data_IF_786820735555
#
_entry.id   IF_786820735555
#
_cell.length_a   1.000
_cell.length_b   1.000
_cell.length_c   1.000
_cell.angle_alpha   90.00
_cell.angle_beta   90.00
_cell.angle_gamma   90.00
#
_symmetry.space_group_name_H-M   'P 1'
#
loop_
_entity.id
_entity.type
_entity.pdbx_description
1 polymer ?
#
# COMPACT_ATOMS: atom_id res chain seq x y z
N UNK A 1 36.89 26.96 -23.68
CA UNK A 1 36.39 26.79 -25.01
C UNK A 1 34.85 27.19 -24.92
N UNK A 2 34.78 27.88 -26.15
CA UNK A 2 32.74 28.47 -25.99
C UNK A 2 32.35 27.48 -26.90
N UNK A 3 31.25 27.14 -26.04
CA UNK A 3 30.06 26.07 -26.95
C UNK A 3 29.04 27.08 -27.45
N UNK A 4 28.65 27.12 -28.75
CA UNK A 4 27.25 27.72 -29.67
C UNK A 4 26.53 26.94 -29.57
N UNK A 5 25.06 26.71 -29.29
CA UNK A 5 24.35 26.71 -29.43
C UNK A 5 22.89 26.80 -30.27
N UNK A 6 22.05 26.34 -31.20
CA UNK A 6 20.81 26.41 -31.37
C UNK A 6 19.44 25.88 -31.05
N UNK A 7 18.96 27.16 -30.68
CA UNK A 7 17.25 26.34 -30.12
C UNK A 7 16.70 26.21 -31.49
N UNK A 8 16.26 24.80 -31.70
CA UNK A 8 15.20 24.55 -32.48
C UNK A 8 13.50 24.16 -31.86
N UNK A 9 12.66 25.28 -32.27
CA UNK A 9 11.34 25.14 -32.43
C UNK A 9 10.38 24.27 -32.92
N UNK A 10 10.20 23.09 -32.26
CA UNK A 10 9.63 21.82 -32.64
C UNK A 10 8.16 22.39 -33.64
N UNK A 11 7.00 23.46 -32.51
CA UNK A 11 5.88 23.78 -32.84
C UNK A 11 6.18 24.93 -34.09
N UNK A 12 7.05 25.09 -34.72
CA UNK A 12 7.55 26.11 -36.03
C UNK A 12 8.20 25.21 -36.94
N UNK A 13 8.55 23.85 -36.88
CA UNK A 13 8.64 22.80 -37.60
C UNK A 13 7.63 22.09 -38.74
N UNK A 14 7.45 21.47 -39.30
CA UNK A 14 6.44 21.50 -40.62
C UNK A 14 7.00 19.60 -40.13
N UNK A 15 6.04 19.19 -39.93
CA UNK A 15 5.68 17.80 -39.59
C UNK A 15 5.67 16.73 -40.82
N UNK A 16 5.49 17.46 -42.15
CA UNK A 16 5.72 17.14 -43.18
C UNK A 16 7.24 16.79 -43.61
N UNK A 17 7.91 17.70 -43.31
CA UNK A 17 9.22 17.61 -43.34
C UNK A 17 9.86 16.70 -42.57
N UNK A 18 9.68 16.57 -41.70
CA UNK A 18 10.29 15.58 -40.46
C UNK A 18 9.76 13.92 -41.23
N UNK A 19 8.34 13.84 -41.49
CA UNK A 19 8.04 12.24 -41.88
C UNK A 19 9.04 12.25 -42.98
N UNK A 20 9.56 13.03 -44.24
CA UNK A 20 10.16 13.08 -45.43
C UNK A 20 12.02 12.84 -45.05
N UNK A 21 12.46 13.49 -43.69
CA UNK A 21 13.98 13.05 -43.22
C UNK A 21 14.27 11.28 -42.84
N UNK A 22 15.00 11.56 -42.24
CA UNK A 22 15.81 10.49 -41.33
C UNK A 22 14.79 9.79 -40.56
N UNK A 23 14.82 8.50 -40.61
CA UNK A 23 13.99 7.71 -39.30
C UNK A 23 14.27 8.32 -37.51
N UNK A 24 15.27 8.88 -37.70
CA UNK A 24 15.57 9.23 -36.17
C UNK A 24 15.09 10.07 -35.82
N UNK A 25 14.76 11.26 -36.82
CA UNK A 25 13.93 12.41 -36.50
C UNK A 25 12.35 12.03 -36.76
N UNK A 26 11.61 11.14 -36.71
CA UNK A 26 10.10 10.62 -36.56
C UNK A 26 9.50 10.76 -35.39
N UNK A 27 10.42 10.62 -34.62
CA UNK A 27 9.45 10.53 -33.10
C UNK A 27 9.38 11.92 -32.93
N UNK A 28 9.92 13.37 -33.60
CA UNK A 28 9.71 14.25 -32.98
C UNK A 28 7.99 15.36 -34.45
N UNK A 29 8.07 14.41 -34.92
CA UNK A 29 6.90 15.28 -35.95
C UNK A 29 5.36 14.70 -35.63
N UNK A 30 4.98 14.20 -34.33
CA UNK A 30 3.71 14.36 -33.60
C UNK A 30 3.70 15.60 -32.84
N UNK A 31 4.94 16.30 -32.78
CA UNK A 31 5.32 17.02 -31.97
C UNK A 31 5.02 19.10 -32.65
N UNK A 32 5.01 18.50 -34.09
CA UNK A 32 5.18 20.12 -35.12
C UNK A 32 4.00 20.11 -36.08
N UNK A 33 2.92 19.17 -35.36
CA UNK A 33 1.95 19.11 -36.11
C UNK A 33 0.75 20.74 -35.63
N UNK A 34 0.34 21.34 -36.84
CA UNK A 34 -0.64 22.67 -36.58
C UNK A 34 -1.77 22.34 -35.91
N UNK A 35 -2.30 21.46 -36.05
CA UNK A 35 -3.67 20.63 -35.36
C UNK A 35 -3.79 19.08 -34.34
N UNK A 36 -4.55 18.83 -33.23
CA UNK A 36 -4.56 17.73 -32.65
C UNK A 36 -5.39 17.19 -33.76
N UNK A 37 -5.88 17.23 -34.67
CA UNK A 37 -6.69 16.70 -36.00
C UNK A 37 -5.69 15.93 -37.20
N UNK A 38 -4.31 16.37 -36.62
CA UNK A 38 -3.85 15.45 -37.82
C UNK A 38 -2.36 14.54 -37.07
N UNK A 39 -2.36 14.73 -36.00
CA UNK A 39 -1.72 13.74 -34.78
C UNK A 39 -1.92 12.52 -35.46
N UNK A 40 -3.36 11.63 -35.82
CA UNK A 40 -3.36 10.55 -35.86
C UNK A 40 -2.83 9.97 -37.11
N UNK A 41 -2.91 10.71 -38.45
CA UNK A 41 -2.27 10.56 -39.56
C UNK A 41 -1.02 10.76 -39.44
N UNK A 42 -0.04 11.96 -38.65
CA UNK A 42 1.39 11.86 -38.36
C UNK A 42 2.00 10.02 -37.76
N UNK A 43 1.48 9.97 -36.64
CA UNK A 43 1.52 8.58 -36.09
C UNK A 43 1.53 7.77 -37.28
N UNK A 44 0.46 7.32 -37.89
CA UNK A 44 0.03 6.56 -38.47
C UNK A 44 1.20 6.50 -39.59
N UNK A 45 1.40 7.61 -40.33
CA UNK A 45 2.17 7.30 -41.22
C UNK A 45 4.15 7.10 -40.91
N UNK A 46 4.14 7.59 -39.60
CA UNK A 46 5.32 7.38 -38.76
C UNK A 46 5.86 5.69 -38.84
N UNK A 47 4.61 5.34 -38.28
CA UNK A 47 4.68 3.65 -38.03
C UNK A 47 4.94 2.82 -39.30
N UNK A 48 3.98 3.46 -40.31
CA UNK A 48 4.14 2.52 -41.67
C UNK A 48 5.90 3.16 -42.19
N UNK A 49 6.16 3.97 -42.09
CA UNK A 49 7.43 4.19 -42.16
C UNK A 49 8.84 3.52 -41.32
N UNK A 50 8.53 3.03 -40.11
CA UNK A 50 9.09 2.44 -39.15
C UNK A 50 8.71 1.00 -39.24
N UNK A 51 7.69 0.35 -39.90
CA UNK A 51 7.69 -1.13 -40.52
C UNK A 51 8.50 -1.23 -42.21
N UNK A 52 8.18 -0.05 -42.81
CA UNK A 52 9.23 -0.54 -44.03
C UNK A 52 10.55 -0.41 -44.00
N UNK A 53 11.20 0.72 -43.40
CA UNK A 53 12.29 0.90 -43.63
C UNK A 53 13.59 0.75 -42.35
N UNK A 54 12.88 0.62 -41.12
CA UNK A 54 13.49 0.34 -39.86
C UNK A 54 13.79 -1.06 -40.18
N UNK A 55 15.12 -1.40 -39.16
CA UNK A 55 15.27 -3.11 -38.76
C UNK A 55 14.71 -3.08 -37.53
N UNK A 56 14.70 -3.96 -36.85
CA UNK A 56 13.59 -4.13 -35.73
C UNK A 56 14.10 -3.93 -34.18
N UNK A 57 15.40 -3.48 -34.10
CA UNK A 57 15.58 -3.27 -33.01
C UNK A 57 15.55 -1.42 -33.02
N UNK A 58 15.72 -0.84 -34.35
CA UNK A 58 15.81 0.37 -34.48
C UNK A 58 14.09 0.64 -34.42
N UNK A 59 13.47 -0.01 -34.72
CA UNK A 59 11.89 0.23 -34.87
C UNK A 59 11.37 0.01 -33.58
N UNK A 60 11.80 -0.67 -32.72
CA UNK A 60 11.33 -0.91 -31.34
C UNK A 60 11.98 0.56 -30.93
N UNK A 61 13.49 0.59 -30.53
CA UNK A 61 13.83 2.42 -29.92
C UNK A 61 13.15 3.36 -30.55
N UNK A 62 12.99 3.92 -31.83
CA UNK A 62 12.03 4.79 -32.53
C UNK A 62 10.65 4.69 -32.29
N UNK A 63 9.91 3.76 -32.00
CA UNK A 63 8.56 3.46 -31.64
C UNK A 63 8.22 4.34 -29.78
N UNK A 64 9.37 3.43 -28.96
CA UNK A 64 9.76 3.80 -27.45
C UNK A 64 10.06 5.25 -27.25
N UNK A 65 10.11 6.08 -28.12
CA UNK A 65 10.62 7.48 -27.94
C UNK A 65 9.33 8.38 -28.61
N UNK A 66 8.92 8.03 -29.76
CA UNK A 66 8.06 8.29 -30.19
C UNK A 66 6.42 7.99 -28.99
N UNK A 67 6.34 6.97 -28.13
CA UNK A 67 5.54 7.11 -27.18
C UNK A 67 5.30 7.97 -25.99
N UNK A 68 7.16 8.36 -25.54
CA UNK A 68 7.46 9.24 -24.80
C UNK A 68 6.98 10.17 -24.82
N UNK A 69 7.66 11.20 -26.37
CA UNK A 69 7.38 12.08 -26.83
C UNK A 69 5.71 12.53 -26.20
N UNK A 70 4.57 11.58 -27.31
CA UNK A 70 3.22 11.32 -27.09
C UNK A 70 2.94 11.74 -26.16
N UNK A 71 3.76 11.41 -25.11
CA UNK A 71 3.26 11.42 -23.72
C UNK A 71 3.86 12.77 -23.08
N UNK A 72 4.66 13.54 -23.33
CA UNK A 72 4.61 15.02 -23.23
C UNK A 72 3.94 16.22 -23.29
N UNK A 73 2.48 15.73 -24.34
CA UNK A 73 2.22 16.59 -24.79
C UNK A 73 0.70 16.17 -25.13
N UNK A 74 0.23 15.10 -24.87
CA UNK A 74 -0.94 14.08 -24.91
C UNK A 74 -1.34 13.57 -23.77
N UNK A 75 -3.07 12.85 -23.85
CA UNK A 75 -3.42 12.49 -22.53
C UNK A 75 -3.63 11.11 -22.86
N UNK A 76 -3.64 10.42 -21.79
CA UNK A 76 -3.04 9.03 -21.85
C UNK A 76 -4.13 8.26 -22.81
N UNK A 77 -5.27 8.93 -22.36
CA UNK A 77 -6.57 7.89 -23.52
C UNK A 77 -6.40 8.29 -24.93
N UNK A 78 -5.86 9.20 -25.41
CA UNK A 78 -5.97 9.69 -26.38
C UNK A 78 -4.08 8.81 -27.29
N UNK A 79 -3.80 8.90 -26.35
CA UNK A 79 -2.20 8.18 -27.12
C UNK A 79 -2.05 6.91 -27.00
N UNK A 80 -3.34 6.13 -26.06
CA UNK A 80 -3.90 4.44 -26.65
C UNK A 80 -4.56 4.52 -27.76
N UNK A 81 -5.15 5.47 -27.93
CA UNK A 81 -5.73 5.26 -29.41
C UNK A 81 -4.99 5.49 -30.75
N UNK A 82 -3.73 6.25 -30.51
CA UNK A 82 -3.15 6.34 -31.65
C UNK A 82 -1.80 5.32 -31.82
N UNK A 83 -1.48 4.17 -30.23
CA UNK A 83 -1.21 3.46 -30.80
C UNK A 83 -1.43 1.92 -30.69
N UNK A 84 -2.66 2.09 -30.83
CA UNK A 84 -3.86 0.84 -30.68
C UNK A 84 -2.48 -0.06 -31.38
N UNK A 85 -2.06 -1.52 -31.14
CA UNK A 85 -1.45 -2.57 -31.79
C UNK A 85 -0.33 -2.60 -32.31
N UNK A 86 0.72 -1.23 -31.74
CA UNK A 86 1.94 -1.12 -31.45
C UNK A 86 2.56 -1.56 -30.41
N UNK A 87 2.58 -3.15 -29.97
CA UNK A 87 3.46 -3.95 -29.41
C UNK A 87 4.80 -3.91 -29.26
N UNK A 88 5.64 -3.82 -30.57
CA UNK A 88 6.80 -3.76 -30.69
C UNK A 88 7.94 -2.56 -29.53
N UNK A 89 7.12 -1.63 -29.53
CA UNK A 89 7.80 -1.07 -28.65
C UNK A 89 7.97 -1.60 -27.10
N UNK A 90 7.47 -2.06 -26.73
CA UNK A 90 7.35 -2.89 -25.18
C UNK A 90 9.09 -3.59 -25.09
N UNK A 91 9.55 -3.93 -26.36
CA UNK A 91 10.63 -4.69 -26.09
C UNK A 91 11.96 -3.64 -26.53
N UNK A 92 11.52 -2.13 -26.45
CA UNK A 92 12.38 -1.63 -26.22
C UNK A 92 13.30 -1.56 -24.82
N UNK A 93 14.93 -2.00 -24.36
CA UNK A 93 15.26 -1.68 -23.51
C UNK A 93 15.35 -0.56 -22.53
N UNK A 94 15.13 0.69 -22.89
CA UNK A 94 14.69 2.31 -23.07
C UNK A 94 12.78 1.77 -22.24
N UNK A 95 12.44 1.51 -22.55
CA UNK A 95 10.92 1.26 -22.59
C UNK A 95 10.96 0.47 -21.43
N UNK A 96 11.76 -0.70 -21.23
CA UNK A 96 11.50 -2.07 -19.79
C UNK A 96 12.20 -0.93 -18.84
N UNK A 97 13.43 -0.44 -18.95
CA UNK A 97 14.15 0.58 -17.72
C UNK A 97 13.37 0.82 -16.75
N UNK A 98 12.28 2.14 -17.94
CA UNK A 98 10.80 2.75 -16.97
C UNK A 98 9.97 2.08 -16.31
N UNK A 99 9.69 1.52 -17.18
CA UNK A 99 8.87 -0.10 -16.12
C UNK A 99 9.23 -0.99 -15.32
N UNK A 100 10.62 -1.31 -14.86
CA UNK A 100 11.01 -1.88 -13.59
C UNK A 100 11.57 -0.49 -13.25
N UNK A 101 11.78 0.22 -12.75
CA UNK A 101 12.01 1.48 -11.86
C UNK A 101 10.53 1.79 -11.52
N UNK A 102 9.60 2.37 -12.68
CA UNK A 102 8.31 2.44 -12.19
C UNK A 102 7.67 1.14 -10.78
N UNK A 103 7.76 -0.12 -11.34
CA UNK A 103 7.75 -1.43 -10.55
C UNK A 103 7.96 -1.21 -9.10
N UNK A 104 9.48 -1.00 -9.26
CA UNK A 104 10.51 -1.25 -7.93
C UNK A 104 9.92 0.05 -7.12
N UNK A 105 9.78 1.05 -7.54
CA UNK A 105 9.06 2.09 -6.79
C UNK A 105 7.91 1.66 -6.22
N UNK A 106 6.90 1.58 -6.79
CA UNK A 106 5.74 0.89 -6.36
C UNK A 106 5.33 -0.38 -5.70
N UNK A 107 6.44 -1.10 -5.48
CA UNK A 107 6.68 -2.39 -4.82
C UNK A 107 7.11 -1.79 -3.32
N UNK A 108 8.22 -1.18 -3.42
CA UNK A 108 8.64 0.04 -2.28
C UNK A 108 7.37 0.95 -0.99
N UNK A 109 6.88 1.41 -2.22
CA UNK A 109 5.34 2.57 -1.62
C UNK A 109 4.94 1.25 -1.02
N UNK A 110 3.88 0.64 -1.65
CA UNK A 110 3.11 -0.61 -0.96
C UNK A 110 3.60 -1.36 0.32
N UNK A 111 5.05 -1.42 0.19
CA UNK A 111 5.31 -2.33 1.25
C UNK A 111 5.68 -1.12 2.66
N UNK A 112 5.62 0.10 2.20
CA UNK A 112 5.52 0.83 3.48
C UNK A 112 4.44 1.06 3.80
N UNK A 113 3.56 1.33 2.68
CA UNK A 113 1.87 1.83 3.42
C UNK A 113 1.77 0.63 4.10
N UNK A 114 1.62 -0.61 4.18
CA UNK A 114 1.11 -1.93 4.41
C UNK A 114 2.18 -2.09 5.46
N UNK A 115 2.72 -1.70 5.99
CA UNK A 115 3.55 -2.08 7.05
C UNK A 115 2.87 -0.84 8.27
N UNK A 116 3.03 0.20 7.93
CA UNK A 116 2.67 1.25 8.55
C UNK A 116 0.87 1.06 9.29
N UNK A 117 0.25 0.88 8.20
CA UNK A 117 -1.00 0.38 8.20
C UNK A 117 -1.01 -0.54 9.37
N UNK A 118 -0.80 -2.00 8.55
CA UNK A 118 -0.65 -3.22 9.79
C UNK A 118 -0.12 -2.89 11.02
N UNK A 119 0.98 -2.35 11.17
CA UNK A 119 1.60 -1.72 13.03
C UNK A 119 0.66 -0.72 13.63
N UNK A 120 -0.01 -0.53 12.92
CA UNK A 120 -0.95 0.98 13.61
C UNK A 120 -2.80 0.22 13.69
N UNK A 121 -2.85 -1.09 12.97
CA UNK A 121 -4.08 -1.76 13.23
C UNK A 121 -3.93 -2.63 14.92
N UNK A 122 -2.16 -3.57 14.26
CA UNK A 122 -2.38 -4.52 15.00
C UNK A 122 -1.77 -3.89 16.24
N UNK A 123 -1.28 -2.59 16.67
CA UNK A 123 -0.99 -1.93 17.65
C UNK A 123 -2.34 -1.63 18.60
N UNK A 124 -3.82 -1.45 17.73
CA UNK A 124 -4.70 -1.00 18.26
C UNK A 124 -5.77 -2.30 18.91
N UNK A 125 -5.79 -3.27 18.18
CA UNK A 125 -6.19 -4.83 18.45
C UNK A 125 -5.58 -4.97 19.59
N UNK A 126 -3.99 -5.10 19.61
CA UNK A 126 -3.45 -5.70 20.59
C UNK A 126 -3.62 -4.67 21.65
N UNK A 127 -3.61 -3.80 21.97
CA UNK A 127 -4.08 -2.67 23.50
C UNK A 127 -5.59 -2.69 23.32
N UNK A 128 -6.32 -3.04 22.52
CA UNK A 128 -8.04 -3.17 22.81
C UNK A 128 -7.84 -4.57 23.61
N UNK A 129 -7.07 -5.37 23.52
CA UNK A 129 -7.36 -7.06 24.01
C UNK A 129 -6.74 -7.14 25.18
N UNK A 130 -5.31 -6.39 25.16
CA UNK A 130 -4.41 -6.37 26.65
C UNK A 130 -5.27 -5.29 27.83
N UNK A 131 -6.21 -4.67 27.22
CA UNK A 131 -6.86 -3.68 28.12
C UNK A 131 -8.21 -4.48 28.60
N UNK A 132 -8.57 -5.12 28.02
CA UNK A 132 -9.94 -5.66 28.69
C UNK A 132 -9.59 -7.17 29.52
N UNK A 133 -8.21 -7.95 28.87
CA UNK A 133 -7.87 -8.79 29.58
C UNK A 133 -7.42 -8.91 30.74
N UNK A 134 -6.75 -7.57 30.91
CA UNK A 134 -6.32 -6.48 32.48
C UNK A 134 -7.33 -6.19 33.29
N UNK A 135 -8.53 -5.57 32.70
CA UNK A 135 -9.83 -5.18 33.22
C UNK A 135 -10.48 -6.61 33.98
N UNK A 136 -10.33 -7.52 33.38
CA UNK A 136 -10.85 -8.71 34.18
C UNK A 136 -10.01 -9.49 34.96
N UNK A 137 -9.05 -9.67 34.53
CA UNK A 137 -7.76 -10.19 35.59
C UNK A 137 -8.13 -9.14 36.72
N UNK A 138 -7.68 -7.94 36.43
CA UNK A 138 -7.89 -6.41 37.86
C UNK A 138 -9.15 -6.91 38.26
N UNK A 139 -10.39 -7.18 37.86
CA UNK A 139 -11.53 -6.83 38.98
C UNK A 139 -11.47 -8.10 39.37
N UNK A 140 -10.89 -10.03 38.74
CA UNK A 140 -11.30 -11.01 39.89
C UNK A 140 -10.16 -11.12 40.88
N UNK A 141 -8.99 -10.50 40.76
CA UNK A 141 -7.83 -10.18 41.52
C UNK A 141 -8.70 -9.08 42.91
N UNK A 142 -9.30 -8.26 42.67
CA UNK A 142 -9.39 -7.62 43.49
C UNK A 142 -10.88 -7.66 44.49
N UNK A 143 -11.69 -8.93 43.66
CA UNK A 143 -12.93 -9.45 44.61
C UNK A 143 -12.34 -10.48 45.52
N UNK A 144 -11.24 -11.11 44.97
CA UNK A 144 -10.30 -12.56 45.80
C UNK A 144 -9.59 -11.54 47.13
N UNK A 145 -9.38 -10.42 46.47
CA UNK A 145 -8.73 -9.90 48.06
C UNK A 145 -9.50 -8.79 48.58
N UNK A 146 -10.42 -9.15 47.89
CA UNK A 146 -11.69 -8.21 49.21
C UNK A 146 -12.13 -9.32 49.87
N UNK A 147 -12.46 -10.56 49.55
CA UNK A 147 -12.74 -11.63 50.28
C UNK A 147 -11.75 -12.22 51.86
N UNK A 148 -10.74 -12.19 50.66
CA UNK A 148 -9.60 -12.81 51.71
C UNK A 148 -9.65 -11.52 53.29
N UNK A 149 -9.57 -10.11 52.76
CA UNK A 149 -9.72 -8.62 53.90
C UNK A 149 -10.81 -8.84 54.84
N UNK A 150 -11.89 -9.51 54.33
CA UNK A 150 -13.43 -9.66 54.44
C UNK A 150 -13.09 -10.71 55.81
N UNK A 151 -12.95 -11.77 55.06
CA UNK A 151 -12.95 -13.16 56.16
C UNK A 151 -12.01 -13.38 56.84
N UNK A 152 -10.93 -12.38 56.12
CA UNK A 152 -9.48 -13.23 57.67
C UNK A 152 -10.39 -12.19 58.88
N UNK A 153 -10.63 -10.73 58.71
CA UNK A 153 -11.24 -9.80 60.01
C UNK A 153 -12.31 -10.66 60.79
N UNK A 154 -12.94 -11.46 59.91
CA UNK A 154 -14.02 -12.17 60.99
C UNK A 154 -14.38 -13.66 61.15
N UNK A 155 -13.59 -14.02 60.46
CA UNK A 155 -13.15 -15.47 60.98
C UNK A 155 -11.23 -15.94 61.57
N UNK A 156 -10.40 -15.20 61.19
CA UNK A 156 -9.07 -15.59 61.58
C UNK A 156 -8.42 -15.98 60.22
N UNK A 157 -7.27 -16.11 60.09
CA UNK A 157 -6.53 -16.54 58.96
C UNK A 157 -7.04 -17.93 58.46
N UNK A 158 -6.98 -17.51 57.42
CA UNK A 158 -7.60 -18.99 56.30
C UNK A 158 -6.46 -20.13 56.31
N UNK A 159 -7.14 -21.12 56.34
CA UNK A 159 -6.35 -22.47 55.75
C UNK A 159 -5.65 -22.32 54.64
N UNK A 160 -4.26 -23.19 54.05
CA UNK A 160 -3.90 -23.09 52.55
C UNK A 160 -4.67 -23.78 51.87
N UNK A 161 -5.51 -24.38 52.14
CA UNK A 161 -6.58 -25.12 51.12
C UNK A 161 -7.66 -24.22 51.08
N UNK A 162 -8.04 -23.33 51.44
CA UNK A 162 -9.50 -22.66 51.34
C UNK A 162 -8.60 -21.04 50.87
N UNK A 163 -7.32 -20.93 50.69
CA UNK A 163 -6.76 -19.62 50.33
C UNK A 163 -6.37 -20.11 48.86
N UNK A 164 -6.21 -21.49 48.70
CA UNK A 164 -5.65 -21.68 47.40
C UNK A 164 -6.79 -21.97 46.64
N UNK A 165 -8.27 -22.25 47.04
CA UNK A 165 -9.76 -22.44 46.84
C UNK A 165 -10.14 -21.11 45.94
N UNK A 166 -9.71 -19.32 46.88
CA UNK A 166 -10.28 -18.40 46.39
C UNK A 166 -9.06 -18.26 45.32
N UNK A 167 -7.91 -18.22 45.29
CA UNK A 167 -7.13 -18.34 44.35
C UNK A 167 -7.58 -18.69 42.88
N UNK A 168 -8.08 -20.06 43.23
CA UNK A 168 -8.48 -21.27 42.00
C UNK A 168 -9.99 -20.24 41.40
N UNK A 169 -10.80 -19.65 41.87
CA UNK A 169 -12.31 -19.11 41.68
C UNK A 169 -11.77 -18.91 40.23
N UNK A 170 -11.83 -18.87 39.41
CA UNK A 170 -11.95 -18.16 37.39
C UNK A 170 -12.97 -17.80 37.00
N UNK A 171 -14.58 -17.37 37.85
CA UNK A 171 -15.39 -16.50 37.67
C UNK A 171 -15.68 -15.29 38.75
N UNK A 172 -15.97 -13.79 38.43
CA UNK A 172 -16.81 -13.14 39.06
C UNK A 172 -17.89 -13.42 40.19
N UNK A 173 -18.57 -14.48 39.17
CA UNK A 173 -20.27 -14.85 40.08
C UNK A 173 -19.59 -15.58 41.46
N UNK A 174 -19.02 -16.36 40.60
CA UNK A 174 -18.05 -17.35 42.26
C UNK A 174 -18.04 -16.72 43.05
N UNK A 175 -16.94 -15.58 43.48
CA UNK A 175 -16.33 -14.68 44.24
C UNK A 175 -17.58 -13.79 44.85
N UNK A 176 -18.58 -13.27 44.17
CA UNK A 176 -19.62 -12.09 43.94
C UNK A 176 -20.60 -13.18 45.60
N UNK A 177 -20.65 -14.63 44.82
CA UNK A 177 -21.61 -15.40 46.00
C UNK A 177 -21.08 -15.23 47.37
N UNK A 178 -19.34 -15.45 47.42
CA UNK A 178 -19.00 -15.87 48.31
C UNK A 178 -18.76 -14.65 49.34
N UNK A 179 -18.66 -13.54 48.30
CA UNK A 179 -18.74 -11.94 49.43
C UNK A 179 -19.96 -11.91 49.90
N UNK A 180 -21.05 -12.34 49.28
CA UNK A 180 -22.40 -12.55 50.36
C UNK A 180 -22.39 -13.37 51.16
N UNK A 181 -22.09 -14.54 51.15
CA UNK A 181 -22.18 -15.79 51.79
C UNK A 181 -21.14 -15.30 53.29
N UNK A 182 -20.17 -14.61 52.96
CA UNK A 182 -19.74 -13.77 54.07
C UNK A 182 -20.18 -13.45 55.37
N UNK A 183 -21.37 -13.07 54.93
CA UNK A 183 -22.13 -12.05 55.87
C UNK A 183 -22.98 -13.05 56.60
N UNK A 184 -23.30 -13.87 56.15
CA UNK A 184 -24.14 -15.05 57.26
C UNK A 184 -22.90 -16.20 57.86
N UNK A 185 -22.29 -16.70 57.36
CA UNK A 185 -21.27 -17.96 57.74
C UNK A 185 -20.40 -17.38 58.76
N UNK A 186 -20.60 -18.68 59.76
CA UNK A 186 -19.96 -18.60 60.98
C UNK A 186 -18.31 -18.58 60.82
N UNK A 187 -17.79 -19.24 59.59
CA UNK A 187 -16.33 -19.43 59.50
C UNK A 187 -16.28 -19.73 57.90
N UNK A 188 -14.92 -20.08 57.56
CA UNK A 188 -14.52 -19.92 56.23
C UNK A 188 -15.46 -21.21 55.52
N UNK A 189 -15.73 -21.71 55.82
CA UNK A 189 -15.93 -23.46 55.06
C UNK A 189 -17.25 -23.11 54.91
N UNK A 190 -18.39 -22.30 55.83
CA UNK A 190 -19.68 -22.03 55.52
C UNK A 190 -19.75 -21.01 54.25
N UNK A 191 -18.62 -20.21 53.89
CA UNK A 191 -18.44 -18.94 52.75
C UNK A 191 -18.33 -19.92 51.40
N UNK A 192 -18.25 -21.27 51.24
CA UNK A 192 -17.56 -21.68 50.29
C UNK A 192 -18.60 -22.97 49.92
N UNK A 193 -19.63 -23.21 50.30
CA UNK A 193 -21.25 -24.00 50.71
C UNK A 193 -22.16 -22.94 49.95
#
# INVERSE_FOLDING_TARGET
>A
MEFRYQVVRLWQQNAADLLRSGLATLPLAPLAVRSRKEVASVVQTLYQRLDTEADLQQGRELSAATFILLGLNYQEAFIKTLTQGVQKMKESSTYQMILREGLQEGRLKGLEEGRKTGLQEGRRTGRQEGRQEGIVVGLLDGERRSLMLQGTRRFGEPTEAQRARIDAATTREQLEVWLLSLLDASDWDGVFR
#
